data_IF_710573424292
#
_entry.id   IF_710573424292
#
_cell.length_a   1.000
_cell.length_b   1.000
_cell.length_c   1.000
_cell.angle_alpha   90.00
_cell.angle_beta   90.00
_cell.angle_gamma   90.00
#
_symmetry.space_group_name_H-M   'P 1'
#
loop_
_entity.id
_entity.type
_entity.pdbx_description
1 polymer ?
#
# COMPACT_ATOMS: atom_id res chain seq x y z
N UNK A 1 49.49 -12.86 -68.41
CA UNK A 1 50.62 -12.49 -69.49
C UNK A 1 49.92 -11.11 -69.54
N UNK A 2 50.64 -10.44 -68.83
CA UNK A 2 50.47 -8.70 -68.23
C UNK A 2 49.24 -8.29 -67.66
N UNK A 3 49.44 -7.45 -66.28
CA UNK A 3 49.92 -6.83 -65.64
C UNK A 3 50.34 -5.45 -66.00
N UNK A 4 50.13 -4.81 -65.18
CA UNK A 4 50.91 -2.93 -65.05
C UNK A 4 49.29 -1.76 -65.34
N UNK A 5 49.53 -0.75 -64.97
CA UNK A 5 49.90 0.22 -63.75
C UNK A 5 49.04 1.12 -63.35
N UNK A 6 48.37 1.77 -62.22
CA UNK A 6 48.66 3.01 -61.99
C UNK A 6 47.44 3.56 -60.82
N UNK A 7 48.84 4.11 -59.86
CA UNK A 7 48.21 4.59 -58.84
C UNK A 7 47.93 6.45 -58.94
N UNK A 8 46.65 6.51 -58.15
CA UNK A 8 46.86 7.75 -57.23
C UNK A 8 45.91 8.19 -56.44
N UNK A 9 46.25 8.93 -55.40
CA UNK A 9 45.05 9.61 -53.89
C UNK A 9 44.66 10.15 -53.84
N UNK A 10 43.54 10.53 -53.68
CA UNK A 10 42.82 11.77 -53.30
C UNK A 10 41.63 11.55 -52.18
N UNK A 11 42.10 12.38 -51.17
CA UNK A 11 41.28 12.88 -49.98
C UNK A 11 39.71 12.96 -49.88
N UNK A 12 39.03 12.66 -49.23
CA UNK A 12 37.90 12.12 -49.42
C UNK A 12 36.83 11.78 -48.15
N UNK A 13 37.05 12.90 -47.38
CA UNK A 13 35.88 13.63 -45.92
C UNK A 13 35.46 12.70 -45.56
N UNK A 14 35.80 12.22 -44.03
CA UNK A 14 35.20 11.95 -42.61
C UNK A 14 33.62 12.87 -42.75
N UNK A 15 32.60 12.61 -43.00
CA UNK A 15 31.41 12.57 -42.45
C UNK A 15 31.14 12.37 -41.43
N UNK A 16 31.19 13.41 -40.20
CA UNK A 16 30.77 13.40 -38.54
C UNK A 16 29.25 13.34 -39.37
N UNK A 17 28.58 12.44 -39.06
CA UNK A 17 27.11 12.14 -38.73
C UNK A 17 26.82 12.45 -37.43
N UNK A 18 26.77 14.03 -37.19
CA UNK A 18 26.72 14.97 -35.83
C UNK A 18 24.84 14.37 -35.54
N UNK A 19 24.31 12.87 -34.85
CA UNK A 19 23.08 13.24 -34.68
C UNK A 19 22.43 14.13 -33.35
N UNK A 20 21.89 15.15 -34.61
CA UNK A 20 21.23 15.92 -33.50
C UNK A 20 20.11 15.35 -33.13
N UNK A 21 19.96 14.34 -32.76
CA UNK A 21 18.82 13.88 -31.80
C UNK A 21 18.11 14.37 -31.12
N UNK A 22 17.36 15.56 -30.73
CA UNK A 22 16.79 16.51 -29.35
C UNK A 22 15.92 14.90 -29.64
N UNK A 23 15.48 13.95 -28.55
CA UNK A 23 14.73 13.09 -28.19
C UNK A 23 13.75 13.20 -27.88
N UNK A 24 12.36 13.78 -28.35
CA UNK A 24 11.89 13.79 -27.35
C UNK A 24 10.82 12.46 -27.18
N UNK A 25 11.59 12.11 -26.36
CA UNK A 25 10.47 11.01 -25.79
C UNK A 25 9.53 11.66 -24.44
N UNK A 26 8.42 11.05 -25.07
CA UNK A 26 7.08 11.36 -24.37
C UNK A 26 8.03 11.73 -22.66
N UNK A 27 8.52 13.28 -21.88
CA UNK A 27 8.53 13.56 -21.01
C UNK A 27 7.71 13.05 -19.63
N UNK A 28 8.10 12.04 -19.17
CA UNK A 28 7.59 11.47 -17.55
C UNK A 28 6.57 12.76 -16.98
N UNK A 29 5.31 12.62 -17.04
CA UNK A 29 4.76 13.98 -16.12
C UNK A 29 5.45 13.78 -14.73
N UNK A 30 5.54 14.50 -13.85
CA UNK A 30 6.17 14.42 -12.73
C UNK A 30 4.59 13.77 -11.90
N UNK A 31 5.30 12.57 -11.03
CA UNK A 31 3.88 11.95 -10.37
C UNK A 31 4.58 11.94 -8.98
N UNK A 32 3.32 12.02 -8.23
CA UNK A 32 3.52 12.14 -6.52
C UNK A 32 2.60 11.33 -5.76
N UNK A 33 2.75 11.32 -4.41
CA UNK A 33 2.34 10.40 -3.37
C UNK A 33 1.20 11.29 -2.95
N UNK A 34 -0.14 10.81 -2.93
CA UNK A 34 -1.57 10.75 -2.51
C UNK A 34 -1.37 9.84 -1.48
N UNK A 35 -1.87 11.18 0.05
CA UNK A 35 -2.61 9.82 0.90
C UNK A 35 -3.98 10.51 0.68
N UNK A 36 -4.78 9.37 1.42
CA UNK A 36 -6.13 9.22 1.74
C UNK A 36 -6.49 8.89 3.22
N UNK A 37 -7.36 10.09 3.66
CA UNK A 37 -7.00 10.16 5.13
C UNK A 37 -8.86 10.62 5.55
N UNK A 38 -9.06 9.96 7.15
CA UNK A 38 -10.81 9.80 7.01
C UNK A 38 -10.65 11.20 8.03
N UNK A 39 -9.80 11.69 8.01
CA UNK A 39 -9.96 13.29 8.80
C UNK A 39 -10.94 14.21 8.85
N UNK A 40 -11.94 14.42 7.99
CA UNK A 40 -13.03 15.33 7.41
C UNK A 40 -14.13 14.56 8.16
N UNK A 41 -14.55 15.31 8.96
CA UNK A 41 -16.17 15.01 9.62
C UNK A 41 -17.32 14.44 8.72
N UNK A 42 -17.54 14.86 7.51
CA UNK A 42 -18.26 14.33 6.24
C UNK A 42 -17.63 13.22 5.86
N UNK A 43 -16.40 13.02 5.94
CA UNK A 43 -15.95 11.38 5.13
C UNK A 43 -14.38 12.05 5.37
N UNK A 44 -13.73 12.20 3.69
CA UNK A 44 -12.02 11.67 3.50
C UNK A 44 -11.39 13.25 2.65
N UNK A 45 -10.24 13.14 3.22
CA UNK A 45 -9.52 14.26 2.40
C UNK A 45 -8.46 13.27 1.98
N UNK A 46 -8.20 13.94 1.02
CA UNK A 46 -6.73 13.55 -0.44
C UNK A 46 -6.02 14.51 0.05
N UNK A 47 -4.73 14.22 0.15
CA UNK A 47 -3.76 14.82 0.56
C UNK A 47 -1.70 14.68 -0.37
N UNK A 48 -1.81 15.38 -1.18
CA UNK A 48 -0.21 15.48 -1.78
C UNK A 48 0.76 15.81 -0.95
N UNK A 49 1.49 14.45 -0.77
CA UNK A 49 2.66 14.44 -0.07
C UNK A 49 3.77 14.76 -0.89
N UNK A 50 4.30 15.99 -0.28
CA UNK A 50 5.78 16.60 -0.46
C UNK A 50 6.86 15.60 -0.25
N UNK A 51 7.60 15.17 -0.98
CA UNK A 51 9.07 13.89 -0.51
C UNK A 51 10.34 14.59 -0.94
N UNK A 52 10.13 15.57 -1.33
CA UNK A 52 11.24 16.66 -1.39
C UNK A 52 11.63 17.42 -0.38
N UNK A 53 10.67 17.55 0.85
CA UNK A 53 11.15 17.93 2.40
C UNK A 53 12.13 17.37 3.14
N UNK A 54 11.81 16.40 2.72
CA UNK A 54 12.78 14.92 3.47
C UNK A 54 14.43 15.31 3.61
N UNK A 55 15.11 15.30 2.05
CA UNK A 55 15.97 15.79 1.72
C UNK A 55 16.20 17.17 2.18
N UNK A 56 15.54 18.10 2.37
CA UNK A 56 16.01 19.16 2.51
C UNK A 56 16.21 19.12 4.46
N UNK A 57 15.90 18.67 5.30
CA UNK A 57 15.78 18.26 6.45
C UNK A 57 17.00 17.26 6.66
N UNK A 58 17.32 16.45 5.87
CA UNK A 58 18.68 15.84 6.24
C UNK A 58 19.83 16.34 5.96
N UNK A 59 20.12 17.47 4.76
CA UNK A 59 20.85 18.37 4.26
C UNK A 59 21.23 19.11 5.61
N UNK A 60 20.31 20.00 6.31
CA UNK A 60 20.27 20.31 7.72
C UNK A 60 21.03 20.25 8.66
N UNK A 61 20.03 18.90 8.65
CA UNK A 61 20.85 18.02 9.80
C UNK A 61 22.44 17.30 9.47
N UNK A 62 22.44 16.58 8.54
CA UNK A 62 24.26 16.41 8.14
C UNK A 62 25.15 17.91 8.11
N UNK A 63 24.58 18.75 8.07
CA UNK A 63 25.38 20.01 8.33
C UNK A 63 25.30 20.05 9.79
N UNK A 64 24.78 19.98 10.61
CA UNK A 64 25.05 20.09 11.72
C UNK A 64 25.65 19.15 12.63
N UNK A 65 25.60 17.77 12.15
CA UNK A 65 26.38 16.52 13.00
C UNK A 65 27.93 16.99 12.44
N UNK A 66 28.75 15.92 13.26
CA UNK A 66 30.42 16.28 12.88
C UNK A 66 30.29 14.77 11.74
N UNK A 67 31.46 14.73 10.96
CA UNK A 67 31.74 13.66 10.12
C UNK A 67 31.66 12.24 10.11
N UNK A 68 31.41 11.61 11.62
CA UNK A 68 31.71 10.18 11.86
C UNK A 68 30.87 9.14 12.44
N UNK A 69 29.76 9.89 12.12
CA UNK A 69 28.26 8.64 12.29
C UNK A 69 27.90 8.11 11.04
N UNK A 70 28.11 7.16 10.27
CA UNK A 70 27.65 6.59 9.01
C UNK A 70 26.19 5.86 9.29
N UNK A 71 25.88 6.13 10.83
CA UNK A 71 24.13 5.69 10.60
C UNK A 71 23.44 6.64 10.36
N UNK A 72 22.27 6.06 9.56
CA UNK A 72 21.13 7.12 8.93
C UNK A 72 21.17 7.58 10.12
N UNK A 73 20.22 8.71 9.96
CA UNK A 73 20.01 9.64 11.46
C UNK A 73 18.89 9.17 12.31
N UNK A 74 18.97 8.16 13.36
CA UNK A 74 17.98 8.34 14.59
C UNK A 74 17.14 9.59 14.46
N UNK A 75 16.21 9.39 13.58
CA UNK A 75 15.18 10.73 13.32
C UNK A 75 13.78 10.37 14.59
N UNK A 76 14.61 9.92 15.59
CA UNK A 76 14.04 9.87 17.05
C UNK A 76 13.62 11.59 17.60
N UNK A 77 12.53 11.95 16.99
CA UNK A 77 12.34 13.06 17.55
C UNK A 77 12.19 13.27 18.92
N UNK A 78 13.71 13.66 19.59
CA UNK A 78 13.74 13.59 20.94
C UNK A 78 13.03 14.97 21.54
N UNK A 79 12.31 14.70 22.29
CA UNK A 79 10.98 15.27 23.21
C UNK A 79 12.00 15.74 24.09
N UNK A 80 12.99 17.06 24.30
CA UNK A 80 13.73 17.55 24.97
C UNK A 80 13.61 18.28 26.12
N UNK A 81 12.38 18.77 25.75
CA UNK A 81 11.68 20.05 26.90
C UNK A 81 11.67 21.71 26.22
N UNK A 82 12.72 21.31 25.42
CA UNK A 82 13.24 22.96 25.38
C UNK A 82 13.51 23.10 23.59
N UNK A 83 13.22 21.99 22.82
CA UNK A 83 13.43 21.86 21.35
C UNK A 83 12.04 20.81 20.66
N UNK A 84 11.18 21.17 21.47
CA UNK A 84 9.91 20.37 20.68
C UNK A 84 9.83 19.63 19.52
N UNK A 85 9.94 18.50 19.33
CA UNK A 85 9.86 17.27 18.06
C UNK A 85 9.19 17.91 17.05
N UNK A 86 10.13 17.84 15.90
CA UNK A 86 10.13 18.55 14.60
C UNK A 86 9.43 17.30 13.91
N UNK A 87 7.78 17.29 14.30
CA UNK A 87 6.61 16.66 13.47
C UNK A 87 6.36 17.30 12.51
N UNK A 88 6.10 17.03 11.51
CA UNK A 88 5.65 17.64 10.01
C UNK A 88 4.46 17.96 10.30
N UNK A 89 3.75 19.12 10.00
CA UNK A 89 2.02 18.84 10.15
C UNK A 89 1.96 18.26 8.29
N UNK A 90 0.97 17.94 8.71
CA UNK A 90 -0.03 16.93 7.62
C UNK A 90 -0.39 17.90 6.27
N UNK A 91 0.38 18.41 4.96
CA UNK A 91 -0.11 19.03 3.32
C UNK A 91 -1.61 19.55 3.94
N UNK A 92 -1.83 20.27 3.13
CA UNK A 92 -3.44 20.91 3.44
C UNK A 92 -4.23 19.89 2.41
N UNK A 93 -5.62 19.36 2.83
CA UNK A 93 -6.19 18.56 2.12
C UNK A 93 -6.31 19.28 0.45
N UNK A 94 -5.87 18.56 0.03
CA UNK A 94 -6.21 18.68 -2.18
C UNK A 94 -7.59 18.54 -2.54
N UNK A 95 -8.32 17.83 -1.82
CA UNK A 95 -9.78 18.03 -2.05
C UNK A 95 -10.58 17.06 -0.73
N UNK A 96 -11.81 17.44 -0.69
CA UNK A 96 -12.48 16.53 0.13
C UNK A 96 -13.67 16.14 -0.41
N UNK A 97 -13.74 14.46 0.00
CA UNK A 97 -15.47 14.29 -0.53
C UNK A 97 -16.11 13.29 0.47
N UNK A 98 -17.37 12.99 0.50
CA UNK A 98 -18.36 12.40 1.48
C UNK A 98 -18.05 11.43 1.55
N UNK A 99 -18.27 10.54 2.65
CA UNK A 99 -18.23 8.91 2.98
C UNK A 99 -18.37 8.43 4.34
N UNK A 100 -18.41 7.36 4.77
CA UNK A 100 -18.43 6.95 6.33
C UNK A 100 -17.15 6.42 6.52
N UNK A 101 -16.68 7.38 7.66
CA UNK A 101 -15.52 7.00 8.15
C UNK A 101 -15.04 5.56 8.90
N UNK A 102 -13.96 5.58 8.71
CA UNK A 102 -13.26 4.16 9.82
C UNK A 102 -13.04 2.87 8.51
N UNK A 103 -13.35 3.31 7.50
CA UNK A 103 -14.22 1.99 6.23
C UNK A 103 -12.62 2.54 4.42
N UNK A 104 -11.38 2.08 5.11
CA UNK A 104 -10.32 2.28 4.41
C UNK A 104 -10.54 1.66 3.00
N UNK A 105 -11.27 0.39 3.31
CA UNK A 105 -11.48 -0.41 1.98
C UNK A 105 -12.87 0.08 1.09
N UNK A 106 -13.51 1.63 1.69
CA UNK A 106 -14.44 2.35 0.58
C UNK A 106 -13.08 3.26 -0.90
N UNK A 107 -12.02 3.30 -0.30
CA UNK A 107 -11.44 3.78 -1.27
C UNK A 107 -10.67 2.31 -2.19
N UNK A 108 -11.08 2.50 -3.47
CA UNK A 108 -11.26 1.00 -4.16
C UNK A 108 -9.59 0.92 -5.18
N UNK A 109 -9.03 2.33 -5.37
CA UNK A 109 -7.95 1.88 -6.26
C UNK A 109 -7.93 3.43 -6.88
N UNK A 110 -6.83 3.19 -7.37
CA UNK A 110 -6.23 3.76 -8.21
C UNK A 110 -5.96 3.58 -9.72
N UNK A 111 -6.27 4.71 -10.45
CA UNK A 111 -5.83 3.79 -12.19
C UNK A 111 -5.80 5.17 -12.86
N UNK A 112 -4.18 5.81 -13.89
CA UNK A 112 -4.13 6.67 -14.25
C UNK A 112 -3.92 7.71 -13.40
N UNK A 113 -5.06 8.87 -13.15
CA UNK A 113 -5.21 9.82 -13.25
C UNK A 113 -6.05 9.99 -11.79
N UNK A 114 -6.94 8.73 -11.72
CA UNK A 114 -7.99 8.66 -10.96
C UNK A 114 -7.99 7.91 -9.87
N UNK A 115 -8.66 8.44 -8.25
CA UNK A 115 -9.26 7.70 -7.77
C UNK A 115 -10.33 7.39 -7.32
N UNK A 116 -10.78 6.08 -7.19
CA UNK A 116 -12.27 5.51 -7.23
C UNK A 116 -12.49 5.70 -6.00
N UNK A 117 -13.39 5.52 -5.06
CA UNK A 117 -13.79 5.34 -4.08
C UNK A 117 -16.06 4.83 -3.82
N UNK A 118 -15.87 4.04 -3.56
CA UNK A 118 -17.40 3.80 -3.10
C UNK A 118 -17.55 3.77 -1.94
N UNK A 119 -19.11 4.60 -1.12
CA UNK A 119 -19.44 4.52 -0.51
C UNK A 119 -20.31 3.46 0.43
N UNK A 120 -19.97 3.26 1.55
CA UNK A 120 -21.19 2.35 2.37
C UNK A 120 -22.40 2.08 2.59
N UNK A 121 -23.12 1.39 2.06
CA UNK A 121 -24.36 1.77 2.41
C UNK A 121 -24.93 2.63 3.48
N UNK A 122 -25.44 3.58 3.86
CA UNK A 122 -26.20 3.79 4.61
C UNK A 122 -27.49 3.23 4.43
N UNK A 123 -27.92 2.63 5.07
CA UNK A 123 -29.73 2.00 5.47
C UNK A 123 -30.22 3.06 6.85
N UNK A 124 -31.12 3.44 5.80
CA UNK A 124 -32.33 4.28 5.58
C UNK A 124 -31.92 6.05 5.07
N UNK A 125 -32.29 5.93 4.17
CA UNK A 125 -33.75 6.82 3.91
C UNK A 125 -34.54 6.43 2.54
N UNK A 126 -35.78 6.22 2.69
CA UNK A 126 -36.86 5.75 1.79
C UNK A 126 -36.86 4.58 0.55
N UNK A 127 -36.22 3.38 1.17
CA UNK A 127 -36.18 2.39 0.52
C UNK A 127 -35.49 1.98 -1.10
N UNK A 128 -34.64 3.15 -0.91
CA UNK A 128 -34.04 3.11 -2.53
C UNK A 128 -32.73 3.21 -2.09
N UNK A 129 -32.03 2.79 -2.19
CA UNK A 129 -30.86 2.03 -2.20
C UNK A 129 -30.13 2.69 -3.26
N UNK A 130 -29.32 3.98 -2.83
CA UNK A 130 -28.51 4.69 -4.60
C UNK A 130 -26.75 4.77 -3.35
N UNK A 131 -26.21 3.51 -4.28
CA UNK A 131 -24.67 4.16 -3.94
C UNK A 131 -24.45 5.24 -4.48
N UNK A 132 -23.72 5.71 -3.99
CA UNK A 132 -22.91 6.65 -4.00
C UNK A 132 -21.44 6.83 -4.18
N UNK A 133 -21.27 6.79 -5.41
CA UNK A 133 -20.21 6.32 -5.74
C UNK A 133 -18.92 7.28 -6.96
N UNK A 134 -17.17 7.66 -6.23
CA UNK A 134 -17.34 8.45 -6.36
C UNK A 134 -16.20 8.29 -7.19
N UNK A 135 -15.63 8.63 -8.65
CA UNK A 135 -14.49 9.23 -9.57
C UNK A 135 -13.88 9.93 -9.36
N UNK A 136 -12.70 10.79 -9.08
CA UNK A 136 -12.01 11.86 -8.46
C UNK A 136 -10.84 11.90 -9.66
N UNK A 137 -11.08 12.68 -10.39
CA UNK A 137 -9.61 13.06 -11.30
C UNK A 137 -8.63 14.13 -9.97
N UNK A 138 -7.79 13.42 -9.61
CA UNK A 138 -6.41 14.10 -9.03
C UNK A 138 -5.85 15.15 -9.75
N UNK A 139 -5.89 15.50 -11.26
CA UNK A 139 -4.92 16.58 -11.91
C UNK A 139 -6.07 17.50 -12.27
N UNK A 140 -7.05 17.24 -12.23
CA UNK A 140 -8.45 17.89 -12.46
C UNK A 140 -8.96 19.26 -11.17
N UNK A 141 -8.86 18.37 -10.16
CA UNK A 141 -9.01 18.15 -8.95
C UNK A 141 -10.88 18.29 -9.42
N UNK A 142 -11.33 17.30 -9.64
CA UNK A 142 -12.92 17.35 -10.15
C UNK A 142 -13.43 15.76 -9.52
N UNK A 143 -14.58 15.76 -9.70
CA UNK A 143 -15.79 15.26 -9.59
C UNK A 143 -16.19 14.43 -11.01
N UNK A 144 -16.04 13.18 -11.24
CA UNK A 144 -16.60 12.23 -11.86
C UNK A 144 -17.61 11.98 -12.36
N UNK A 145 -18.98 11.65 -13.34
CA UNK A 145 -19.68 10.80 -12.88
C UNK A 145 -19.20 8.96 -12.82
N UNK A 146 -19.25 8.69 -12.00
CA UNK A 146 -18.50 7.42 -11.28
C UNK A 146 -19.44 6.28 -12.53
N UNK A 147 -18.03 5.70 -12.93
CA UNK A 147 -19.10 4.43 -13.86
C UNK A 147 -19.97 3.49 -13.11
N UNK A 148 -20.61 3.40 -11.68
CA UNK A 148 -21.41 2.83 -11.19
C UNK A 148 -22.52 2.24 -11.69
N UNK A 149 -22.91 0.77 -12.14
CA UNK A 149 -23.93 0.46 -12.39
C UNK A 149 -24.84 0.36 -11.04
N UNK A 150 -26.05 0.24 -11.33
CA UNK A 150 -27.25 -0.18 -10.16
C UNK A 150 -27.31 -1.39 -9.82
N UNK A 151 -26.02 -2.27 -10.62
CA UNK A 151 -26.11 -4.19 -10.08
C UNK A 151 -24.86 -4.03 -8.98
N UNK A 152 -24.75 -3.00 -8.09
CA UNK A 152 -23.56 -3.47 -7.66
C UNK A 152 -24.05 -3.70 -6.05
N UNK A 153 -24.99 -4.25 -5.30
CA UNK A 153 -25.50 -4.31 -4.85
C UNK A 153 -25.27 -5.62 -3.57
N UNK A 154 -24.32 -6.76 -4.34
CA UNK A 154 -24.03 -7.41 -3.61
C UNK A 154 -22.40 -7.51 -3.61
N UNK A 155 -21.77 -6.79 -4.23
CA UNK A 155 -20.07 -6.67 -3.63
C UNK A 155 -19.72 -5.94 -2.74
N UNK A 156 -19.26 -6.88 -1.90
CA UNK A 156 -18.78 -6.12 -0.53
C UNK A 156 -17.09 -6.10 -0.42
N UNK A 157 -16.50 -5.11 -0.06
CA UNK A 157 -15.21 -4.62 -0.15
C UNK A 157 -14.66 -5.42 -1.10
N UNK A 158 -14.37 -5.20 -2.46
CA UNK A 158 -13.85 -5.62 -3.35
C UNK A 158 -12.02 -5.58 -3.18
N UNK A 159 -11.36 -6.10 -3.63
CA UNK A 159 -9.83 -6.32 -3.97
C UNK A 159 -9.96 -5.26 -5.56
N UNK A 160 -9.45 -4.61 -5.70
CA UNK A 160 -9.25 -3.77 -6.74
C UNK A 160 -7.84 -3.67 -7.40
N UNK A 161 -7.69 -4.49 -8.48
CA UNK A 161 -6.14 -4.50 -9.19
C UNK A 161 -6.16 -4.00 -10.04
N UNK A 162 -5.20 -2.83 -10.31
CA UNK A 162 -5.08 -1.73 -11.75
C UNK A 162 -4.00 -2.04 -12.80
N UNK A 163 -4.40 -2.69 -13.74
CA UNK A 163 -3.50 -3.19 -14.52
C UNK A 163 -3.48 -3.26 -15.96
N UNK A 164 -2.41 -2.22 -16.52
CA UNK A 164 -2.54 -1.80 -18.12
C UNK A 164 -3.51 -0.76 -18.57
N UNK A 165 -4.01 0.51 -17.33
CA UNK A 165 -5.05 1.46 -17.93
C UNK A 165 -6.13 0.72 -17.39
N UNK A 166 -6.37 -0.42 -17.09
CA UNK A 166 -8.06 -1.26 -16.76
C UNK A 166 -7.90 -1.21 -15.00
N UNK A 167 -9.18 -1.39 -14.39
CA UNK A 167 -9.32 -1.75 -13.26
C UNK A 167 -10.03 -2.84 -13.26
N UNK A 168 -9.66 -3.81 -12.12
CA UNK A 168 -10.05 -5.25 -12.29
C UNK A 168 -10.94 -5.37 -10.20
N UNK A 169 -11.69 -5.88 -10.49
CA UNK A 169 -12.54 -6.27 -9.14
C UNK A 169 -13.08 -7.72 -8.88
N UNK A 170 -12.41 -8.28 -7.65
CA UNK A 170 -12.23 -9.63 -7.36
C UNK A 170 -13.16 -9.25 -5.79
N UNK A 171 -14.39 -10.11 -6.13
CA UNK A 171 -15.06 -10.20 -4.92
C UNK A 171 -15.66 -11.47 -5.20
N UNK A 172 -16.70 -11.58 -3.77
CA UNK A 172 -17.11 -13.31 -3.09
C UNK A 172 -17.38 -13.83 -4.30
N UNK A 173 -18.85 -13.37 -5.53
CA UNK A 173 -18.59 -14.22 -6.16
C UNK A 173 -18.53 -13.72 -7.78
N UNK A 174 -17.56 -12.23 -8.01
CA UNK A 174 -17.76 -11.80 -9.19
C UNK A 174 -16.14 -11.57 -9.32
N UNK A 175 -15.71 -11.10 -10.53
CA UNK A 175 -14.51 -10.93 -11.27
C UNK A 175 -15.25 -9.65 -12.76
N UNK A 176 -15.09 -8.72 -12.25
CA UNK A 176 -15.33 -7.51 -12.98
C UNK A 176 -14.15 -6.70 -14.00
N UNK A 177 -13.98 -6.15 -14.74
CA UNK A 177 -12.85 -5.51 -15.43
C UNK A 177 -14.14 -4.14 -16.04
N UNK A 178 -13.31 -3.27 -15.34
CA UNK A 178 -13.38 -2.05 -15.46
C UNK A 178 -12.97 -0.77 -16.79
N UNK A 179 -12.96 -0.48 -17.45
CA UNK A 179 -12.25 0.09 -18.49
C UNK A 179 -12.69 1.46 -18.92
N UNK A 180 -12.22 2.48 -19.41
CA UNK A 180 -12.33 4.04 -20.37
C UNK A 180 -12.40 3.52 -21.58
N UNK A 181 -13.61 3.60 -22.56
CA UNK A 181 -13.69 4.07 -23.97
C UNK A 181 -13.56 4.98 -24.26
N UNK A 182 -12.91 5.50 -25.01
CA UNK A 182 -12.98 6.45 -26.28
C UNK A 182 -13.97 6.20 -27.45
N UNK A 183 -15.03 7.28 -26.90
CA UNK A 183 -16.34 7.38 -27.93
C UNK A 183 -15.65 8.41 -29.14
N UNK A 184 -15.25 8.00 -30.03
CA UNK A 184 -14.74 9.23 -30.96
C UNK A 184 -15.88 10.38 -31.74
N UNK A 185 -16.55 9.54 -31.13
CA UNK A 185 -17.94 11.05 -31.60
C UNK A 185 -18.41 11.81 -30.56
N UNK A 186 -17.64 11.91 -29.55
CA UNK A 186 -18.22 12.86 -28.40
C UNK A 186 -17.23 13.79 -27.78
N UNK A 187 -16.92 14.64 -27.47
CA UNK A 187 -15.68 15.21 -27.28
C UNK A 187 -15.38 15.64 -25.66
N UNK A 188 -16.72 15.33 -25.23
CA UNK A 188 -16.95 15.73 -23.49
C UNK A 188 -17.39 14.09 -22.73
N UNK A 189 -17.30 12.97 -23.46
CA UNK A 189 -17.71 11.68 -22.95
C UNK A 189 -16.74 10.00 -22.63
N UNK A 190 -15.72 10.69 -21.65
CA UNK A 190 -15.24 9.15 -20.87
C UNK A 190 -16.49 8.17 -20.90
N UNK A 191 -16.50 7.21 -21.84
CA UNK A 191 -18.25 6.03 -21.46
C UNK A 191 -17.42 5.26 -21.05
N UNK A 192 -17.40 4.65 -19.47
CA UNK A 192 -17.70 3.62 -18.87
C UNK A 192 -17.65 2.34 -19.24
N UNK A 193 -17.16 1.52 -19.31
CA UNK A 193 -17.45 0.16 -20.43
C UNK A 193 -16.60 -0.78 -18.76
N UNK A 194 -18.52 -1.47 -18.54
CA UNK A 194 -17.76 -3.10 -17.46
C UNK A 194 -18.10 -4.16 -18.42
N UNK A 195 -17.42 -4.70 -18.08
CA UNK A 195 -16.99 -6.35 -18.69
C UNK A 195 -17.04 -7.80 -17.34
N UNK A 196 -18.02 -8.20 -17.36
CA UNK A 196 -17.74 -9.84 -16.91
C UNK A 196 -17.17 -10.36 -16.86
N UNK A 197 -16.15 -11.20 -16.29
CA UNK A 197 -15.24 -12.06 -16.01
C UNK A 197 -15.10 -13.58 -15.78
N UNK A 198 -14.50 -14.33 -16.33
CA UNK A 198 -14.94 -15.75 -15.26
C UNK A 198 -14.72 -15.72 -13.58
N UNK A 199 -15.60 -16.47 -13.53
CA UNK A 199 -16.20 -16.28 -11.25
C UNK A 199 -14.80 -16.48 -11.27
N UNK A 200 -14.38 -16.45 -9.68
CA UNK A 200 -13.33 -16.89 -9.09
C UNK A 200 -13.67 -18.22 -8.76
N UNK A 201 -12.42 -19.40 -9.31
CA UNK A 201 -12.57 -20.87 -8.27
C UNK A 201 -12.51 -21.01 -6.99
N UNK A 202 -12.31 -20.16 -6.20
CA UNK A 202 -11.81 -19.93 -5.16
C UNK A 202 -12.55 -18.91 -3.94
N UNK A 203 -12.75 -18.41 -2.64
CA UNK A 203 -13.29 -18.02 -1.70
C UNK A 203 -12.97 -17.17 -1.99
N UNK A 204 -13.37 -15.65 -2.27
CA UNK A 204 -13.11 -14.53 -2.10
C UNK A 204 -11.99 -14.32 -0.81
N UNK A 205 -12.44 -14.63 0.64
CA UNK A 205 -12.13 -13.92 2.06
C UNK A 205 -11.24 -14.71 2.21
N UNK A 206 -10.54 -15.65 1.28
CA UNK A 206 -9.54 -16.07 1.87
C UNK A 206 -8.27 -15.43 1.50
N UNK A 207 -8.33 -14.97 -0.08
CA UNK A 207 -6.95 -13.67 -0.64
C UNK A 207 -6.77 -13.09 0.85
N UNK A 208 -5.65 -13.36 0.10
CA UNK A 208 -3.78 -12.82 1.20
C UNK A 208 -3.40 -11.95 0.45
N UNK A 209 -3.32 -12.01 -0.72
CA UNK A 209 -2.49 -10.97 -1.56
C UNK A 209 -2.60 -11.68 -3.43
N UNK A 210 -2.19 -10.64 -3.94
CA UNK A 210 -1.66 -10.42 -5.27
C UNK A 210 -0.74 -10.04 -6.17
N UNK A 211 -0.37 -10.23 -7.27
CA UNK A 211 0.60 -9.35 -8.08
C UNK A 211 0.39 -9.34 -9.40
N UNK A 212 0.47 -8.14 -9.75
CA UNK A 212 0.47 -8.42 -11.13
C UNK A 212 2.08 -9.15 -12.15
N UNK A 213 1.49 -9.87 -13.71
CA UNK A 213 2.65 -10.05 -13.97
C UNK A 213 3.25 -9.05 -15.02
N UNK A 214 4.99 -9.01 -15.00
CA UNK A 214 5.34 -8.22 -15.94
C UNK A 214 4.90 -8.51 -17.58
N UNK A 215 4.01 -8.91 -18.04
CA UNK A 215 3.52 -8.42 -19.19
C UNK A 215 1.83 -8.02 -19.12
N UNK A 216 1.77 -7.11 -17.83
CA UNK A 216 0.51 -6.47 -17.46
C UNK A 216 -0.58 -6.42 -18.26
N UNK A 217 -1.18 -7.62 -18.04
CA UNK A 217 -2.12 -8.41 -18.37
C UNK A 217 -2.38 -9.69 -17.70
N UNK A 218 -1.69 -10.87 -16.54
CA UNK A 218 -2.04 -11.85 -16.02
C UNK A 218 -2.05 -11.48 -14.71
N UNK A 219 -2.88 -11.92 -13.79
CA UNK A 219 -3.30 -11.24 -12.56
C UNK A 219 -2.79 -12.41 -11.54
N UNK A 220 -1.98 -12.88 -10.62
CA UNK A 220 -1.29 -13.84 -9.67
C UNK A 220 -2.61 -13.46 -8.49
N UNK A 221 -3.16 -14.33 -7.97
CA UNK A 221 -3.93 -14.18 -6.71
C UNK A 221 -3.45 -15.51 -5.46
N UNK A 222 -2.86 -14.93 -4.10
CA UNK A 222 -2.71 -16.03 -3.76
C UNK A 222 -3.40 -15.96 -2.44
N UNK A 223 -4.28 -17.28 -1.26
CA UNK A 223 -4.65 -17.15 -0.19
C UNK A 223 -4.18 -18.47 0.60
N UNK A 224 -5.14 -18.26 1.52
CA UNK A 224 -4.83 -19.49 2.40
C UNK A 224 -6.20 -20.69 2.31
N UNK A 225 -6.52 -21.12 1.66
CA UNK A 225 -7.46 -21.94 1.26
C UNK A 225 -7.86 -23.33 1.38
N UNK A 226 -7.47 -23.40 2.87
CA UNK A 226 -6.72 -24.67 3.86
C UNK A 226 -5.41 -25.40 3.16
N UNK A 227 -4.72 -24.93 2.26
CA UNK A 227 -3.36 -25.00 1.49
C UNK A 227 -3.12 -23.86 1.06
N UNK A 228 -1.76 -23.58 1.14
CA UNK A 228 -1.19 -22.33 0.17
C UNK A 228 -1.20 -22.37 -1.03
N UNK A 229 -2.05 -21.76 -1.75
CA UNK A 229 -2.29 -21.98 -3.26
C UNK A 229 -2.45 -20.81 -4.33
N UNK A 230 -2.16 -20.72 -4.94
CA UNK A 230 -1.96 -19.38 -6.13
C UNK A 230 -3.17 -19.87 -7.48
N UNK A 231 -3.96 -18.40 -7.66
CA UNK A 231 -4.33 -18.73 -9.02
C UNK A 231 -3.91 -18.04 -10.19
N UNK A 232 -3.89 -17.67 -11.21
CA UNK A 232 -3.84 -16.71 -12.12
C UNK A 232 -4.97 -16.47 -13.21
N UNK A 233 -4.91 -15.44 -14.14
CA UNK A 233 -6.04 -15.03 -15.11
C UNK A 233 -5.57 -14.33 -15.86
N UNK A 234 -5.18 -14.99 -16.99
CA UNK A 234 -4.97 -13.83 -18.40
C UNK A 234 -6.36 -13.15 -19.12
N UNK A 235 -6.13 -11.74 -18.54
CA UNK A 235 -6.83 -10.86 -18.67
C UNK A 235 -6.99 -10.42 -19.86
N UNK A 236 -6.14 -10.72 -21.40
CA UNK A 236 -5.37 -10.53 -22.11
C UNK A 236 -7.31 -9.96 -23.14
N UNK A 237 -7.60 -8.80 -23.79
CA UNK A 237 -9.02 -8.49 -24.29
C UNK A 237 -8.82 -9.76 -25.82
N UNK A 238 -9.92 -10.17 -26.46
CA UNK A 238 -10.48 -11.16 -27.16
C UNK A 238 -9.81 -10.62 -28.52
N UNK A 239 -10.17 -9.13 -28.33
CA UNK A 239 -10.05 -7.93 -30.19
C UNK A 239 -8.69 -8.16 -29.77
N UNK A 240 -7.86 -8.07 -29.21
CA UNK A 240 -6.44 -7.44 -29.07
C UNK A 240 -5.24 -8.51 -30.24
N UNK A 241 -5.83 -9.64 -30.37
CA UNK A 241 -5.20 -10.75 -30.99
C UNK A 241 -5.84 -11.40 -32.24
N UNK A 242 -5.23 -10.88 -33.06
CA UNK A 242 -5.66 -11.56 -34.83
C UNK A 242 -5.16 -12.82 -34.25
N UNK A 243 -5.35 -13.87 -33.43
CA UNK A 243 -5.37 -15.21 -33.75
C UNK A 243 -6.80 -16.36 -33.57
N UNK A 244 -6.53 -17.33 -34.74
CA UNK A 244 -7.67 -17.57 -34.91
C UNK A 244 -7.99 -18.75 -34.05
N UNK A 245 -7.48 -19.10 -32.70
CA UNK A 245 -7.91 -19.58 -31.17
C UNK A 245 -8.26 -18.55 -30.34
N UNK A 246 -9.52 -18.34 -30.11
CA UNK A 246 -10.07 -17.86 -28.58
C UNK A 246 -9.24 -17.90 -27.30
N UNK A 247 -8.57 -16.51 -27.21
CA UNK A 247 -8.23 -16.89 -25.60
C UNK A 247 -9.46 -17.40 -24.67
N UNK A 248 -8.94 -18.37 -24.08
CA UNK A 248 -10.26 -18.54 -22.89
C UNK A 248 -9.63 -17.96 -21.55
N UNK A 249 -10.34 -17.23 -21.38
CA UNK A 249 -10.25 -16.62 -19.78
C UNK A 249 -10.69 -17.57 -18.69
N UNK A 250 -9.67 -18.31 -18.36
CA UNK A 250 -9.52 -19.16 -17.40
C UNK A 250 -9.13 -19.29 -16.02
N UNK A 251 -9.76 -19.42 -14.93
CA UNK A 251 -8.47 -19.00 -13.41
C UNK A 251 -7.85 -20.52 -13.56
N UNK A 252 -6.55 -20.31 -13.65
CA UNK A 252 -5.62 -21.76 -13.28
C UNK A 252 -5.08 -21.17 -12.52
N UNK A 253 -5.29 -22.72 -11.55
CA UNK A 253 -4.21 -23.11 -10.17
C UNK A 253 -2.87 -23.46 -10.48
N UNK A 254 -1.82 -22.70 -9.90
CA UNK A 254 -0.50 -23.29 -9.41
C UNK A 254 -0.33 -23.91 -8.35
N UNK A 255 0.66 -25.05 -8.32
CA UNK A 255 0.88 -25.41 -6.97
C UNK A 255 0.53 -25.38 -5.93
N UNK A 256 0.84 -25.64 -4.72
CA UNK A 256 1.18 -25.56 -3.52
C UNK A 256 1.76 -24.84 -3.01
N UNK A 257 1.77 -23.42 -3.31
CA UNK A 257 2.72 -22.29 -2.59
C UNK A 257 1.99 -21.09 -2.89
N UNK A 258 2.44 -20.16 -2.32
CA UNK A 258 1.95 -18.75 -2.56
C UNK A 258 2.43 -17.58 -2.08
N UNK A 259 2.15 -16.43 -2.71
CA UNK A 259 2.81 -15.18 -2.74
C UNK A 259 3.48 -14.77 -1.00
N UNK A 260 4.91 -14.23 -0.92
CA UNK A 260 5.34 -14.51 0.26
C UNK A 260 4.70 -12.98 0.54
N UNK A 261 3.95 -12.61 0.27
CA UNK A 261 3.34 -10.62 0.44
C UNK A 261 2.03 -10.67 1.10
N UNK A 262 2.15 -10.36 2.06
CA UNK A 262 0.58 -9.59 2.58
C UNK A 262 0.28 -8.13 1.73
N UNK A 263 -1.29 -8.26 0.91
CA UNK A 263 -1.83 -7.54 0.14
C UNK A 263 -0.85 -7.42 -1.40
N UNK A 264 -0.54 -6.45 -1.51
CA UNK A 264 0.26 -6.49 -3.25
C UNK A 264 1.29 -6.33 -3.17
N UNK A 265 1.61 -7.82 -3.88
CA UNK A 265 2.99 -7.63 -4.75
C UNK A 265 3.30 -6.57 -5.61
N UNK A 266 4.38 -5.86 -6.10
CA UNK A 266 4.88 -5.16 -7.15
C UNK A 266 5.77 -5.49 -7.94
N UNK A 267 5.96 -5.72 -9.23
CA UNK A 267 7.15 -5.93 -10.16
C UNK A 267 8.17 -5.42 -10.33
N UNK A 268 9.39 -5.56 -9.47
CA UNK A 268 10.09 -4.60 -10.17
C UNK A 268 10.96 -4.97 -11.49
N UNK A 269 11.65 -3.97 -12.60
CA UNK A 269 11.79 -4.39 -13.80
C UNK A 269 13.90 -4.51 -13.74
N UNK A 270 14.28 -3.91 -12.30
CA UNK A 270 15.39 -3.68 -12.75
C UNK A 270 16.11 -5.11 -11.57
N UNK A 271 15.19 -5.45 -10.41
CA UNK A 271 15.40 -6.23 -9.94
C UNK A 271 14.75 -8.19 -10.30
N UNK A 272 14.08 -8.04 -11.79
CA UNK A 272 13.34 -8.43 -11.81
C UNK A 272 12.82 -9.99 -11.12
N UNK A 273 12.13 -8.97 -10.16
CA UNK A 273 10.88 -9.75 -8.93
C UNK A 273 10.60 -9.12 -8.89
N UNK A 274 8.88 -9.48 -8.13
CA UNK A 274 7.76 -9.73 -6.93
C UNK A 274 8.41 -9.12 -6.13
N UNK A 275 7.76 -8.06 -5.68
CA UNK A 275 8.51 -7.21 -4.04
C UNK A 275 7.02 -6.96 -3.49
N UNK A 276 7.03 -7.62 -2.25
CA UNK A 276 6.06 -6.77 -1.38
C UNK A 276 6.06 -6.82 0.24
N UNK A 277 5.65 -6.58 0.96
CA UNK A 277 5.71 -6.84 2.51
C UNK A 277 5.61 -8.30 2.49
N UNK A 278 6.57 -8.70 3.95
CA UNK A 278 6.71 -9.84 4.37
C UNK A 278 5.34 -10.25 5.27
N UNK A 279 5.01 -11.69 4.85
CA UNK A 279 3.45 -12.60 5.43
C UNK A 279 3.80 -12.53 7.07
N UNK A 280 5.47 -13.18 6.88
CA UNK A 280 5.72 -13.61 8.58
C UNK A 280 5.70 -12.88 9.60
N UNK A 281 5.01 -13.79 10.79
CA UNK A 281 5.23 -12.56 12.16
C UNK A 281 6.75 -12.58 12.45
N UNK A 282 7.76 -13.20 12.16
CA UNK A 282 9.17 -13.30 12.38
C UNK A 282 9.79 -12.48 11.54
N UNK A 283 9.43 -12.30 10.42
CA UNK A 283 10.02 -11.40 9.15
C UNK A 283 9.05 -10.06 8.97
N UNK A 284 8.27 -9.49 10.11
CA UNK A 284 7.46 -8.34 10.20
C UNK A 284 8.15 -7.19 9.95
N UNK A 285 8.00 -6.19 8.91
CA UNK A 285 8.54 -5.16 8.96
C UNK A 285 9.62 -4.87 7.66
N UNK A 286 9.92 -6.34 7.38
CA UNK A 286 10.67 -6.67 5.97
C UNK A 286 10.30 -6.71 4.94
N UNK A 287 10.87 -6.42 3.52
CA UNK A 287 10.60 -6.66 2.23
C UNK A 287 10.79 -7.65 1.99
N UNK A 288 10.18 -8.33 1.22
CA UNK A 288 10.41 -9.78 0.43
C UNK A 288 10.40 -9.76 -1.09
N UNK A 289 11.03 -10.03 -1.88
CA UNK A 289 11.63 -10.59 -3.06
C UNK A 289 11.19 -12.14 -3.25
N UNK A 290 10.43 -12.24 -4.37
CA UNK A 290 10.58 -13.70 -4.88
C UNK A 290 10.52 -13.71 -6.62
N UNK A 291 11.00 -14.90 -7.03
CA UNK A 291 10.97 -14.81 -8.35
C UNK A 291 9.60 -15.01 -9.35
N UNK A 292 9.33 -13.95 -10.66
CA UNK A 292 8.20 -13.60 -11.24
C UNK A 292 7.40 -15.13 -11.58
N UNK A 293 6.63 -15.90 -11.35
CA UNK A 293 5.79 -17.25 -11.53
C UNK A 293 5.87 -17.02 -13.19
N UNK A 294 5.98 -18.14 -13.71
CA UNK A 294 5.81 -18.61 -15.18
C UNK A 294 4.01 -18.59 -15.11
N UNK A 295 3.26 -18.35 -16.16
CA UNK A 295 1.62 -17.98 -16.27
C UNK A 295 1.59 -19.36 -17.09
N UNK A 296 2.45 -20.44 -17.55
CA UNK A 296 2.16 -21.42 -18.10
C UNK A 296 2.78 -22.63 -17.56
N UNK A 297 3.62 -22.35 -16.05
CA UNK A 297 3.97 -23.56 -14.83
C UNK A 297 2.42 -24.36 -15.00
N UNK A 298 3.52 -25.30 -15.15
CA UNK A 298 2.20 -27.20 -14.77
C UNK A 298 1.86 -26.69 -13.37
N UNK A 299 0.93 -27.90 -13.09
CA UNK A 299 0.21 -27.87 -11.71
C UNK A 299 1.43 -28.73 -10.77
N UNK A 300 2.48 -29.07 -11.60
CA UNK A 300 3.40 -30.38 -10.73
C UNK A 300 4.93 -29.27 -10.53
N UNK A 301 5.35 -28.35 -10.74
CA UNK A 301 5.99 -27.39 -10.40
C UNK A 301 6.05 -26.63 -9.09
N UNK A 302 6.19 -27.39 -8.54
CA UNK A 302 6.83 -26.47 -7.42
C UNK A 302 7.28 -25.25 -7.44
N UNK A 303 7.26 -24.07 -7.86
CA UNK A 303 7.99 -22.87 -7.37
C UNK A 303 7.36 -21.27 -7.65
N UNK A 304 7.58 -20.83 -5.76
CA UNK A 304 7.84 -19.53 -6.00
C UNK A 304 8.93 -19.79 -5.82
N UNK A 305 10.28 -19.77 -6.28
CA UNK A 305 11.55 -19.52 -5.80
C UNK A 305 12.49 -18.43 -5.44
N UNK A 306 13.66 -18.24 -4.89
CA UNK A 306 14.50 -17.44 -4.77
C UNK A 306 13.79 -16.57 -3.48
N UNK A 307 13.53 -16.47 -2.46
CA UNK A 307 13.02 -16.03 -1.25
C UNK A 307 13.99 -15.22 -0.72
N UNK A 308 13.99 -13.95 -0.56
CA UNK A 308 15.07 -13.24 -0.20
C UNK A 308 14.22 -11.99 0.19
N UNK A 309 14.63 -11.89 1.89
CA UNK A 309 14.20 -10.52 2.53
C UNK A 309 14.96 -9.63 2.51
N UNK A 310 14.36 -8.39 3.32
CA UNK A 310 15.06 -7.24 2.99
C UNK A 310 16.31 -7.66 4.69
N UNK A 311 17.78 -7.04 4.48
CA UNK A 311 18.38 -7.27 5.90
C UNK A 311 18.56 -6.34 6.95
N UNK A 312 17.41 -5.02 5.96
CA UNK A 312 17.11 -3.59 6.83
C UNK A 312 15.30 -3.96 7.28
N UNK A 313 14.86 -4.04 8.60
CA UNK A 313 13.95 -4.08 8.99
C UNK A 313 13.54 -2.68 8.95
N UNK A 314 12.28 -2.30 8.41
CA UNK A 314 11.44 -1.30 7.77
C UNK A 314 10.69 0.10 8.86
N UNK A 315 9.93 -0.95 9.74
CA UNK A 315 9.69 -0.91 10.81
C UNK A 315 9.90 0.12 11.29
N UNK A 316 9.10 0.53 12.41
CA UNK A 316 9.71 1.69 13.72
C UNK A 316 10.51 0.32 14.40
N UNK A 317 11.72 0.78 14.81
CA UNK A 317 12.46 -0.24 16.21
C UNK A 317 12.71 0.81 17.39
N UNK A 318 11.87 2.41 17.54
CA UNK A 318 11.81 2.85 18.62
C UNK A 318 10.88 1.89 19.68
N UNK A 319 11.23 1.72 20.81
CA UNK A 319 10.07 1.01 21.97
C UNK A 319 9.14 1.87 22.32
N UNK A 320 8.96 3.58 22.62
CA UNK A 320 7.97 3.90 22.49
C UNK A 320 7.34 4.32 20.97
N UNK A 321 7.61 3.56 20.28
CA UNK A 321 6.34 3.47 18.92
C UNK A 321 5.82 2.35 18.56
N UNK A 322 4.55 2.16 18.70
CA UNK A 322 3.68 0.85 18.51
C UNK A 322 2.99 1.14 17.05
N UNK A 323 3.65 -0.39 16.18
CA UNK A 323 3.33 -0.49 14.79
C UNK A 323 1.66 -1.08 14.90
N UNK A 324 1.27 -0.31 13.89
CA UNK A 324 -0.59 -0.60 14.22
C UNK A 324 -0.74 -1.02 12.41
N UNK A 325 -0.25 -0.63 11.55
CA UNK A 325 -0.21 -1.18 10.29
C UNK A 325 0.50 -0.10 9.31
N UNK A 326 0.65 -0.89 8.38
CA UNK A 326 1.30 -0.56 6.98
C UNK A 326 0.76 -0.69 5.70
N UNK A 327 1.76 0.62 4.66
CA UNK A 327 1.15 0.36 3.36
C UNK A 327 2.38 0.25 2.62
N UNK A 328 2.69 -0.58 1.29
CA UNK A 328 3.76 -0.14 0.30
C UNK A 328 3.55 0.38 -1.19
N UNK A 329 3.72 1.56 -1.50
CA UNK A 329 3.87 1.90 -2.99
C UNK A 329 4.95 1.82 -3.68
N UNK A 330 4.67 1.26 -4.66
CA UNK A 330 5.84 1.55 -5.52
C UNK A 330 6.31 2.94 -5.99
N UNK A 331 7.10 2.99 -6.68
CA UNK A 331 7.23 4.76 -6.91
C UNK A 331 7.66 5.06 -8.25
N UNK A 332 8.29 3.55 -8.40
CA UNK A 332 8.72 3.27 -10.32
C UNK A 332 10.14 4.70 -10.02
N UNK A 333 11.08 3.63 -11.13
CA UNK A 333 12.56 3.56 -11.73
C UNK A 333 13.17 4.05 -10.24
N UNK A 334 14.26 3.29 -10.37
CA UNK A 334 16.01 3.20 -9.41
C UNK A 334 15.23 2.25 -8.55
N UNK A 335 14.36 1.14 -8.66
CA UNK A 335 13.45 0.23 -7.70
C UNK A 335 13.15 1.09 -6.19
N UNK A 336 12.21 2.37 -6.60
CA UNK A 336 12.28 3.08 -5.48
C UNK A 336 10.41 2.84 -4.95
N UNK A 337 10.74 2.45 -3.64
CA UNK A 337 9.17 2.71 -3.04
C UNK A 337 9.45 3.33 -1.86
N UNK A 338 7.63 3.46 -1.38
CA UNK A 338 7.38 4.42 -0.22
C UNK A 338 6.70 3.23 0.62
N UNK A 339 7.25 3.18 1.83
CA UNK A 339 6.27 2.41 3.33
C UNK A 339 5.64 3.82 3.89
N UNK A 340 4.56 3.34 4.06
CA UNK A 340 4.02 4.22 4.97
C UNK A 340 3.21 2.73 6.11
N UNK A 341 3.55 3.83 7.18
CA UNK A 341 3.24 3.03 8.96
C UNK A 341 2.86 3.85 9.34
N UNK A 342 1.53 3.40 9.87
CA UNK A 342 1.03 3.86 10.97
C UNK A 342 1.71 3.32 12.66
N UNK A 343 1.69 4.58 13.65
CA UNK A 343 2.17 4.51 14.72
C UNK A 343 1.16 5.19 15.43
N UNK A 344 1.29 4.58 17.04
CA UNK A 344 0.92 5.73 17.93
C UNK A 344 2.43 5.47 18.83
N UNK A 345 2.63 7.06 19.63
CA UNK A 345 3.44 6.95 20.39
C UNK A 345 2.79 7.50 21.95
N UNK A 346 3.22 6.41 22.91
CA UNK A 346 2.89 6.31 24.08
C UNK A 346 3.58 7.46 24.83
N UNK A 347 3.44 8.42 25.73
CA UNK A 347 3.69 8.72 26.48
C UNK A 347 4.18 8.54 27.74
N UNK A 348 5.68 8.25 27.98
CA UNK A 348 6.07 7.65 28.87
C UNK A 348 5.70 7.80 30.41
N UNK A 349 5.32 6.65 30.75
CA UNK A 349 5.24 6.41 32.34
C UNK A 349 6.84 6.64 32.88
N UNK A 350 6.80 7.78 32.92
CA UNK A 350 8.04 8.42 33.35
C UNK A 350 7.74 9.53 34.44
N UNK A 351 6.67 9.56 35.69
CA UNK A 351 6.57 10.10 36.57
C UNK A 351 5.71 9.45 37.99
N UNK A 352 6.63 8.19 38.03
CA UNK A 352 6.07 7.46 39.49
C UNK A 352 7.07 7.23 40.16
N UNK A 353 7.52 8.04 41.13
CA UNK A 353 8.59 7.62 41.94
C UNK A 353 8.60 6.12 42.26
N UNK A 354 9.23 5.43 42.19
CA UNK A 354 9.97 3.82 42.08
C UNK A 354 9.91 4.05 43.97
N UNK A 355 8.86 3.93 44.49
CA UNK A 355 8.72 3.35 46.14
C UNK A 355 9.25 1.91 45.98
N UNK A 356 9.89 1.45 46.34
CA UNK A 356 10.63 0.15 46.64
C UNK A 356 10.06 -0.81 47.65
N UNK A 357 9.43 -2.13 46.70
CA UNK A 357 8.68 -3.19 47.49
C UNK A 357 8.55 -4.31 46.33
N UNK A 358 9.71 -4.99 46.69
CA UNK A 358 9.60 -6.56 46.21
C UNK A 358 8.34 -7.19 47.17
N UNK A 359 7.86 -7.79 45.42
CA UNK A 359 7.21 -8.85 46.39
C UNK A 359 6.54 -9.93 45.33
N UNK A 360 6.67 -11.33 45.91
CA UNK A 360 7.89 -12.33 44.86
C UNK A 360 5.91 -12.65 44.17
N UNK A 361 6.48 -13.43 43.51
CA UNK A 361 5.26 -14.24 42.66
C UNK A 361 5.66 -16.09 43.66
N UNK A 362 4.79 -16.23 44.24
CA UNK A 362 4.56 -17.63 44.49
C UNK A 362 3.14 -18.31 44.04
N UNK A 363 3.49 -19.70 43.50
CA UNK A 363 2.46 -20.58 42.49
C UNK A 363 1.37 -20.89 43.74
N UNK A 364 0.26 -21.09 43.40
CA UNK A 364 -0.15 -22.93 43.21
C UNK A 364 -1.54 -23.16 44.47
N UNK A 365 -2.74 -23.01 44.14
CA UNK A 365 -3.67 -24.22 44.47
C UNK A 365 -4.06 -24.37 45.64
N UNK A 366 -5.81 -24.14 46.03
CA UNK A 366 -6.15 -25.10 46.25
C UNK A 366 -8.03 -24.23 46.56
N UNK A 367 -8.54 -25.03 46.07
CA UNK A 367 -10.12 -25.32 46.58
C UNK A 367 -10.98 -24.86 47.80
N UNK A 368 -11.58 -24.52 48.61
CA UNK A 368 -12.97 -25.44 48.95
C UNK A 368 -13.97 -24.23 49.66
N UNK A 369 -15.29 -24.83 49.58
CA UNK A 369 -16.57 -24.21 50.48
C UNK A 369 -16.91 -22.93 50.90
N UNK A 370 -17.95 -22.56 50.51
CA UNK A 370 -19.27 -22.81 50.91
C UNK A 370 -19.78 -21.92 52.10
N UNK A 371 -20.62 -20.78 51.47
CA UNK A 371 -22.22 -20.69 52.45
C UNK A 371 -22.73 -20.01 51.75
N UNK A 372 -23.70 -19.82 51.32
CA UNK A 372 -25.11 -19.32 51.28
C UNK A 372 -25.63 -18.37 52.09
N UNK A 373 -25.91 -17.44 52.01
CA UNK A 373 -27.45 -17.01 53.23
C UNK A 373 -27.86 -15.49 52.16
N UNK A 374 -29.43 -15.60 52.39
CA UNK A 374 -30.35 -14.29 51.29
C UNK A 374 -30.62 -13.44 52.25
N UNK A 375 -30.66 -12.32 51.43
CA UNK A 375 -31.38 -11.84 51.87
C UNK A 375 -31.40 -10.38 53.38
N UNK A 376 -30.70 -9.27 53.24
CA UNK A 376 -31.69 -8.29 53.87
C UNK A 376 -31.32 -6.73 53.07
N UNK A 377 -32.77 -6.04 52.59
CA UNK A 377 -33.14 -5.01 52.20
C UNK A 377 -32.37 -4.14 53.09
N UNK A 378 -31.99 -2.81 53.34
CA UNK A 378 -32.10 -1.74 53.77
C UNK A 378 -31.54 -0.51 53.10
N UNK A 379 -32.06 0.55 52.40
CA UNK A 379 -32.01 1.39 51.77
C UNK A 379 -31.46 2.38 53.03
N UNK A 380 -29.88 3.65 52.97
CA UNK A 380 -30.41 4.45 52.70
C UNK A 380 -28.56 5.34 52.74
N UNK A 381 -28.97 5.96 51.29
CA UNK A 381 -27.64 7.08 51.41
C UNK A 381 -26.19 7.02 51.87
N UNK A 382 -25.54 7.40 50.91
CA UNK A 382 -24.30 8.18 50.78
C UNK A 382 -22.68 7.87 50.80
N UNK A 383 -22.40 7.11 49.77
CA UNK A 383 -20.88 8.18 49.40
C UNK A 383 -20.48 7.43 47.65
N UNK A 384 -20.24 8.91 47.29
CA UNK A 384 -20.09 9.25 46.44
C UNK A 384 -18.29 8.44 45.68
N UNK A 385 -18.31 7.27 44.92
CA UNK A 385 -16.82 7.06 44.67
C UNK A 385 -17.10 6.62 43.30
N UNK A 386 -17.50 7.80 42.20
CA UNK A 386 -16.60 7.57 40.96
C UNK A 386 -15.45 6.92 40.42
N UNK A 387 -15.88 5.62 40.64
CA UNK A 387 -14.86 4.94 39.89
C UNK A 387 -14.08 5.70 38.69
N UNK A 388 -13.67 6.84 37.99
CA UNK A 388 -13.34 7.04 36.80
C UNK A 388 -12.08 6.28 36.55
N UNK A 389 -12.30 5.44 35.93
CA UNK A 389 -11.85 4.58 34.56
C UNK A 389 -10.66 6.01 33.95
N UNK A 390 -9.99 6.00 34.46
CA UNK A 390 -8.70 6.63 33.62
C UNK A 390 -8.65 6.19 32.37
N UNK A 391 -9.51 7.15 31.44
CA UNK A 391 -9.57 6.69 29.94
C UNK A 391 -8.26 6.60 29.42
N UNK A 392 -7.52 5.89 29.31
CA UNK A 392 -6.06 5.88 28.93
C UNK A 392 -5.68 5.83 27.33
N UNK A 393 -7.13 5.86 26.89
CA UNK A 393 -7.16 6.43 25.73
C UNK A 393 -7.08 8.03 25.38
N UNK A 394 -7.17 8.55 25.75
CA UNK A 394 -6.98 9.78 25.08
C UNK A 394 -5.39 10.80 25.40
N UNK A 395 -4.34 10.30 25.40
CA UNK A 395 -2.97 10.33 25.43
C UNK A 395 -2.24 10.20 24.29
N UNK A 396 -2.80 9.45 23.43
CA UNK A 396 -2.19 8.15 22.66
C UNK A 396 -1.64 8.87 21.24
N UNK A 397 -0.29 10.14 20.83
CA UNK A 397 -0.33 10.61 19.70
C UNK A 397 0.04 10.19 18.81
N UNK A 398 -0.89 9.73 17.52
CA UNK A 398 -0.68 9.25 16.23
C UNK A 398 -0.14 9.85 15.05
N UNK A 399 0.70 9.04 14.42
CA UNK A 399 1.64 9.36 13.13
C UNK A 399 1.21 8.51 12.19
N UNK A 400 1.87 9.14 11.04
CA UNK A 400 2.20 8.53 9.81
C UNK A 400 3.61 8.46 9.24
N UNK A 401 4.42 7.24 10.30
CA UNK A 401 6.34 7.41 9.81
C UNK A 401 5.82 7.12 8.03
N UNK A 402 6.88 7.52 7.27
CA UNK A 402 7.06 7.36 5.64
C UNK A 402 8.00 7.04 5.49
N UNK A 403 8.93 5.78 4.83
CA UNK A 403 10.27 5.58 4.63
C UNK A 403 10.01 5.40 2.72
N UNK A 404 10.80 6.21 2.39
CA UNK A 404 11.35 6.03 1.22
C UNK A 404 12.60 5.69 0.84
N UNK A 405 12.66 4.86 0.12
CA UNK A 405 14.21 3.73 -0.41
C UNK A 405 13.75 3.50 -1.75
N UNK A 406 15.14 2.71 -2.43
CA UNK A 406 15.92 1.84 -3.33
C UNK A 406 16.07 0.63 -2.41
N UNK A 407 15.33 0.08 -3.55
CA UNK A 407 16.04 -1.36 -3.14
C UNK A 407 16.85 -1.79 -4.55
N UNK A 408 17.97 -2.87 -4.01
CA UNK A 408 18.77 -3.81 -4.84
C UNK A 408 19.20 -4.86 -3.94
N UNK A 409 19.65 -5.66 -4.92
CA UNK A 409 20.72 -7.10 -4.29
C UNK A 409 22.41 -6.25 -4.40
N UNK A 410 22.78 -7.09 -2.93
CA UNK A 410 24.06 -6.65 -2.77
C UNK A 410 25.02 -8.03 -3.17
N UNK A 411 26.20 -7.41 -2.92
CA UNK A 411 27.57 -8.54 -3.62
C UNK A 411 27.04 -9.83 -2.98
N UNK A 412 26.26 -10.12 -2.31
CA UNK A 412 25.96 -11.87 -1.34
C UNK A 412 24.57 -11.88 -2.33
N UNK A 413 23.93 -11.42 -2.95
CA UNK A 413 22.36 -11.05 -3.75
C UNK A 413 21.32 -11.03 -2.39
N UNK A 414 21.52 -10.57 -1.32
CA UNK A 414 20.56 -9.97 -0.27
C UNK A 414 20.08 -9.12 -0.62
N UNK A 415 18.33 -9.18 -0.48
CA UNK A 415 17.67 -7.65 -0.65
C UNK A 415 18.25 -6.59 0.50
N UNK A 416 18.72 -5.22 0.01
CA UNK A 416 19.00 -4.54 0.76
C UNK A 416 17.92 -3.20 0.42
N UNK A 417 17.59 -1.94 1.25
CA UNK A 417 17.37 -0.80 1.11
C UNK A 417 19.28 0.32 0.33
N UNK A 418 20.29 0.04 0.63
CA UNK A 418 21.12 0.21 0.77
C UNK A 418 21.58 1.81 0.55
N UNK A 419 21.50 1.74 2.15
CA UNK A 419 21.53 3.02 2.70
C UNK A 419 20.87 4.59 1.98
N UNK A 420 19.77 3.88 1.01
CA UNK A 420 18.80 5.04 0.73
C UNK A 420 17.63 5.15 1.25
N UNK A 421 17.70 5.18 2.29
CA UNK A 421 16.35 5.41 3.46
C UNK A 421 16.06 6.46 3.93
N UNK A 422 15.00 7.41 3.30
CA UNK A 422 14.67 8.47 4.32
C UNK A 422 13.37 8.09 4.97
N UNK A 423 13.29 8.96 6.29
CA UNK A 423 12.26 8.62 6.81
C UNK A 423 11.63 10.38 7.40
N UNK A 424 9.99 10.38 7.04
CA UNK A 424 9.47 11.13 8.19
C UNK A 424 8.32 10.94 8.78
N UNK A 425 8.28 12.04 9.57
CA UNK A 425 7.14 11.61 10.50
C UNK A 425 5.43 12.80 10.33
N UNK A 426 5.06 12.26 10.06
CA UNK A 426 3.39 12.99 10.11
C UNK A 426 2.35 13.18 11.09
N UNK A 427 2.45 13.74 11.72
CA UNK A 427 1.13 14.32 12.82
C UNK A 427 0.13 14.00 12.16
N UNK A 428 -1.02 12.89 12.80
CA UNK A 428 -2.39 13.04 12.30
C UNK A 428 -3.26 13.48 13.16
N UNK A 429 -4.36 14.07 12.54
CA UNK A 429 -5.52 14.83 13.47
C UNK A 429 -6.11 13.65 14.15
N UNK A 430 -6.60 13.99 15.56
CA UNK A 430 -7.05 12.52 16.41
C UNK A 430 -8.27 12.40 15.82
N UNK A 431 -9.36 12.77 14.49
CA UNK A 431 -10.20 12.45 13.49
C UNK A 431 -9.96 11.64 12.84
N UNK A 432 -8.47 11.15 12.61
CA UNK A 432 -7.85 9.76 11.82
C UNK A 432 -8.28 8.61 12.89
N UNK A 433 -8.88 7.62 12.01
CA UNK A 433 -9.72 6.69 12.73
C UNK A 433 -8.89 5.26 12.81
N UNK A 434 -8.78 4.67 13.89
CA UNK A 434 -7.26 3.28 13.76
C UNK A 434 -7.65 2.60 12.57
N UNK A 435 -8.88 1.74 11.78
CA UNK A 435 -8.69 1.61 10.79
C UNK A 435 -7.81 2.14 9.65
N UNK A 436 -8.10 3.15 8.96
CA UNK A 436 -6.87 3.85 8.09
C UNK A 436 -6.03 3.92 8.66
N UNK A 437 -5.49 4.31 10.33
CA UNK A 437 -4.05 3.41 10.44
C UNK A 437 -3.57 2.34 10.15
N UNK A 438 -4.57 0.89 10.43
CA UNK A 438 -4.49 0.15 10.04
C UNK A 438 -3.91 -0.65 8.75
N UNK A 439 -4.43 -0.10 7.99
CA UNK A 439 -4.95 0.26 6.52
C UNK A 439 -4.47 1.41 5.70
N UNK A 440 -3.51 1.95 5.87
CA UNK A 440 -3.12 3.57 5.40
C UNK A 440 -3.02 3.34 3.66
N UNK A 441 -3.95 4.35 3.42
CA UNK A 441 -4.34 4.53 1.71
C UNK A 441 -3.57 5.21 1.28
N UNK A 442 -2.89 4.91 0.32
CA UNK A 442 -2.00 6.23 -0.63
C UNK A 442 -1.56 5.65 -2.26
N UNK A 443 -1.64 6.35 -3.06
CA UNK A 443 -0.94 6.22 -4.47
C UNK A 443 -0.19 6.80 -5.20
N UNK A 444 0.77 6.37 -6.01
CA UNK A 444 1.56 6.96 -6.66
C UNK A 444 1.24 7.59 -7.91
N UNK A 445 0.61 9.37 -8.07
CA UNK A 445 -0.17 9.07 -9.53
C UNK A 445 0.70 9.98 -10.21
#
# INVERSE_FOLDING_TARGET
MQSWKGKSNEEGAKVSRQRDGRGYGPKEKPRHLYLVLDDWSWGYSIRKIDLSFSDSIRKIYLSLCDDDDDSDPKLIPIDDGQTGAIYNGLPSALIRFPGRRGEPKSILGAFDNMILAMQPLDYQVNNLVQHYSTAIDIRMRTYIDGPWQDTWQDVRNPICIPVGGKLFFLGDDSFRMLCQSYDDTCICNTAWVWSELPKPIFQYELVTSYAVHPDERTIFVSGSFGVPTTFSIDTADPATFSSEEPIIREWKQHGLWQLPFTGRGYFDPELDAWIGLSTELDTIGHIVSCDVASPDSDRNQQQCSSLKFSKERLFSEVPTQRHIGATLVYMGGESKFCLLEGIYIQAGIADQPTGCGEMKFVDELNETEADKYSACELDDERNEFSDSEVNEEQDQKRFLRLTTFSLKYDMNGDLTTGNSRRVCYYSLPQEVTDPMLKYPVAFWI
#
